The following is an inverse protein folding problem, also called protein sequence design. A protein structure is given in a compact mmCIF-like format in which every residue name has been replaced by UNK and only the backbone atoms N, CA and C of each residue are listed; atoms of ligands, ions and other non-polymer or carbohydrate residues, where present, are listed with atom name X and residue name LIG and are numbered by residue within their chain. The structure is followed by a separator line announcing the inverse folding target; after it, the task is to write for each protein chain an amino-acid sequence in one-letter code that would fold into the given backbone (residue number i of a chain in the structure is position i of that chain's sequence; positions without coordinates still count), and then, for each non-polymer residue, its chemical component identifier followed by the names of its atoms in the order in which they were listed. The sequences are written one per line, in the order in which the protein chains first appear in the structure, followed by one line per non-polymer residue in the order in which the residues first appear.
data_IF_786317504716
#
_entry.id   IF_786317504716
#
_cell.length_a   1.000
_cell.length_b   1.000
_cell.length_c   1.000
_cell.angle_alpha   90.00
_cell.angle_beta   90.00
_cell.angle_gamma   90.00
#
_symmetry.space_group_name_H-M   'P 1'
#
loop_
_entity.id
_entity.type
_entity.pdbx_description
1 polymer ?
#
# COMPACT_ATOMS: atom_id res chain seq x y z
N UNK A 1 -0.65 25.83 -14.13
CA UNK A 1 0.80 26.32 -13.35
C UNK A 1 1.43 24.51 -13.40
N UNK A 2 2.84 24.76 -13.54
CA UNK A 2 3.82 23.99 -13.49
C UNK A 2 3.73 22.77 -12.45
N UNK A 3 3.89 22.05 -12.77
CA UNK A 3 3.77 20.60 -11.60
C UNK A 3 4.74 20.97 -10.34
N UNK A 4 5.42 21.45 -10.90
CA UNK A 4 6.98 21.70 -9.91
C UNK A 4 6.65 22.71 -9.18
N UNK A 5 5.65 23.97 -9.51
CA UNK A 5 5.20 24.95 -8.70
C UNK A 5 3.90 23.73 -7.69
N UNK A 6 3.54 23.25 -8.08
CA UNK A 6 2.26 22.43 -7.35
C UNK A 6 3.15 21.92 -5.83
N UNK A 7 4.40 21.02 -6.70
CA UNK A 7 4.52 20.38 -5.98
C UNK A 7 5.49 21.02 -4.67
N UNK A 8 5.85 22.31 -5.47
CA UNK A 8 6.71 23.00 -4.08
C UNK A 8 5.52 23.54 -3.04
N UNK A 9 4.13 23.80 -3.56
CA UNK A 9 3.14 24.29 -2.60
C UNK A 9 2.78 23.05 -1.46
N UNK A 10 3.10 21.92 -1.77
CA UNK A 10 2.78 20.84 -1.27
C UNK A 10 3.64 20.90 -0.08
N UNK A 11 5.17 21.16 -0.38
CA UNK A 11 6.10 21.36 0.64
C UNK A 11 5.69 21.91 1.76
N UNK A 12 4.98 23.29 1.46
CA UNK A 12 4.46 24.25 2.50
C UNK A 12 3.48 24.30 3.12
N UNK A 13 2.51 23.72 2.73
CA UNK A 13 0.82 23.21 2.99
C UNK A 13 0.97 22.22 3.83
N UNK A 14 1.93 21.25 3.67
CA UNK A 14 1.89 20.09 4.98
C UNK A 14 0.79 19.14 4.24
N UNK A 15 0.03 19.49 3.46
CA UNK A 15 -0.94 18.68 2.53
C UNK A 15 -1.71 19.45 1.14
N UNK A 16 -1.79 18.73 0.20
CA UNK A 16 -2.57 19.11 -1.31
C UNK A 16 -3.18 17.94 -1.58
N UNK A 17 -4.04 18.22 -2.74
CA UNK A 17 -5.14 17.74 -3.21
C UNK A 17 -4.05 17.34 -5.00
N UNK A 18 -3.44 15.95 -5.04
CA UNK A 18 -3.27 15.54 -6.39
C UNK A 18 -4.12 14.59 -7.15
N UNK A 19 -4.13 13.96 -8.32
CA UNK A 19 -4.54 12.80 -8.85
C UNK A 19 -4.08 11.14 -7.89
N UNK A 20 -4.66 10.45 -7.79
CA UNK A 20 -4.08 9.19 -7.16
C UNK A 20 -5.40 7.96 -6.72
N UNK A 21 -5.26 6.75 -6.43
CA UNK A 21 -5.72 6.11 -6.26
C UNK A 21 -6.77 6.41 -5.02
N UNK A 22 -8.45 6.61 -5.19
CA UNK A 22 -8.88 6.76 -4.20
C UNK A 22 -9.51 6.01 -3.02
N UNK A 23 -8.77 4.96 -3.65
CA UNK A 23 -8.91 3.57 -2.17
C UNK A 23 -7.64 3.91 -0.98
N UNK A 24 -6.65 4.67 -1.23
CA UNK A 24 -5.68 5.55 -0.59
C UNK A 24 -6.24 6.00 0.86
N UNK A 25 -5.29 5.49 2.10
CA UNK A 25 -5.83 5.70 3.74
C UNK A 25 -4.79 6.24 4.13
N UNK A 26 -5.15 7.45 5.05
CA UNK A 26 -4.03 8.20 5.64
C UNK A 26 -3.20 7.57 6.31
N UNK A 27 -1.79 7.67 6.07
CA UNK A 27 -0.82 6.89 6.31
C UNK A 27 0.13 6.00 5.88
N UNK A 28 -0.57 6.10 3.95
CA UNK A 28 0.30 5.42 2.90
C UNK A 28 1.12 5.68 2.28
N UNK A 29 1.99 5.69 2.20
CA UNK A 29 3.62 5.33 1.39
C UNK A 29 3.14 5.71 -0.09
N UNK A 30 3.36 7.19 -0.66
CA UNK A 30 2.93 7.68 -1.95
C UNK A 30 4.75 7.84 -2.55
N UNK A 31 4.85 6.99 -3.68
CA UNK A 31 5.85 7.27 -4.46
C UNK A 31 5.74 8.09 -5.57
N UNK A 32 6.59 9.15 -5.54
CA UNK A 32 5.82 10.42 -6.71
C UNK A 32 7.16 10.12 -8.10
N UNK A 33 6.26 9.56 -9.14
CA UNK A 33 7.71 9.41 -10.42
C UNK A 33 7.26 10.69 -10.89
N UNK A 34 8.26 11.57 -11.51
CA UNK A 34 8.52 12.36 -12.22
C UNK A 34 8.61 11.87 -13.76
N UNK A 35 8.12 12.81 -14.90
CA UNK A 35 7.95 12.21 -16.73
C UNK A 35 8.83 13.05 -16.73
N UNK A 36 9.05 12.94 -18.17
CA UNK A 36 10.20 13.42 -19.21
C UNK A 36 10.52 15.01 -18.35
N UNK A 37 11.62 15.76 -18.60
CA UNK A 37 12.72 15.14 -18.87
C UNK A 37 13.22 14.29 -17.47
N UNK A 38 12.87 13.93 -16.26
CA UNK A 38 13.66 13.59 -15.46
C UNK A 38 13.26 11.77 -15.48
N UNK A 39 12.22 11.53 -15.72
CA UNK A 39 11.43 10.36 -15.59
C UNK A 39 12.21 9.43 -14.71
N UNK A 40 11.98 9.72 -13.46
CA UNK A 40 12.48 8.66 -12.27
C UNK A 40 11.29 8.85 -10.98
N UNK A 41 11.56 7.72 -9.60
CA UNK A 41 11.08 8.51 -8.61
C UNK A 41 12.20 9.18 -8.17
N UNK A 42 11.42 10.76 -7.40
CA UNK A 42 12.28 11.66 -6.81
C UNK A 42 11.81 11.67 -5.64
N UNK A 43 10.50 11.83 -5.39
CA UNK A 43 10.31 11.87 -4.09
C UNK A 43 9.38 10.58 -3.11
N UNK A 44 9.26 10.99 -1.97
CA UNK A 44 8.43 10.17 -1.08
C UNK A 44 7.42 10.73 -0.27
N UNK A 45 6.00 10.36 0.15
CA UNK A 45 5.07 11.28 0.42
C UNK A 45 4.18 10.34 1.16
N UNK A 46 3.65 10.94 1.82
CA UNK A 46 2.62 10.38 3.06
C UNK A 46 1.02 11.16 2.67
N UNK A 47 -0.10 9.73 2.43
CA UNK A 47 -0.85 10.36 2.23
C UNK A 47 -1.46 10.78 3.90
N UNK A 48 -2.20 12.41 3.72
CA UNK A 48 -2.78 13.02 4.76
C UNK A 48 -4.63 12.79 5.00
N UNK A 49 -5.40 12.06 4.29
CA UNK A 49 -6.46 11.85 4.05
C UNK A 49 -6.87 10.87 3.38
N UNK A 50 -8.15 10.02 3.27
CA UNK A 50 -8.59 9.33 2.72
C UNK A 50 -8.67 10.01 1.57
N UNK A 51 -8.62 8.60 0.29
CA UNK A 51 -8.54 9.46 -1.25
C UNK A 51 -10.43 9.09 -1.47
N UNK A 52 -10.45 9.97 -2.82
CA UNK A 52 -12.12 10.45 -3.04
C UNK A 52 -12.39 10.99 -4.52
N UNK A 53 -13.47 10.60 -5.04
CA UNK A 53 -13.85 10.87 -6.12
C UNK A 53 -14.54 12.71 -6.33
N UNK A 54 -13.65 13.16 -6.74
CA UNK A 54 -14.19 14.72 -7.28
C UNK A 54 -14.20 14.66 -8.50
N UNK A 55 -16.08 14.95 -8.72
CA UNK A 55 -16.42 15.04 -11.06
C UNK A 55 -15.89 15.95 -11.13
N UNK A 56 -15.15 17.27 -10.15
CA UNK A 56 -15.12 18.65 -11.01
C UNK A 56 -13.63 18.72 -10.54
N UNK A 57 -13.10 18.07 -10.19
CA UNK A 57 -11.38 18.02 -10.64
C UNK A 57 -11.00 16.97 -11.63
N UNK A 58 -10.28 18.03 -12.36
CA UNK A 58 -9.37 17.47 -13.38
C UNK A 58 -9.26 16.58 -13.97
N UNK A 59 -8.49 15.09 -12.99
CA UNK A 59 -8.52 13.90 -12.95
C UNK A 59 -9.18 13.30 -12.39
N UNK A 60 -10.34 13.82 -11.47
CA UNK A 60 -11.21 12.70 -11.28
C UNK A 60 -11.17 11.92 -10.08
N UNK A 61 -10.21 11.20 -9.65
CA UNK A 61 -10.06 10.47 -9.07
C UNK A 61 -8.21 10.82 -8.01
N UNK A 62 -8.46 11.39 -6.45
CA UNK A 62 -8.18 12.26 -6.11
C UNK A 62 -7.48 11.71 -4.53
N UNK A 63 -6.33 11.98 -4.07
CA UNK A 63 -5.50 11.65 -2.85
C UNK A 63 -5.59 13.26 -1.91
N UNK A 64 -5.61 13.10 -0.88
CA UNK A 64 -4.49 14.12 -0.57
C UNK A 64 -2.98 13.38 0.40
N UNK A 65 -1.71 14.46 -0.15
CA UNK A 65 -0.74 13.87 0.57
C UNK A 65 0.32 14.74 1.00
N UNK A 66 1.15 14.94 1.55
CA UNK A 66 2.52 16.01 2.25
C UNK A 66 3.74 15.51 2.82
N UNK A 67 3.86 15.93 3.65
CA UNK A 67 5.68 15.59 4.28
C UNK A 67 6.48 15.01 3.29
N UNK A 68 7.16 15.61 2.35
CA UNK A 68 8.17 14.88 0.99
C UNK A 68 9.39 14.88 1.48
N UNK A 69 9.89 14.00 1.50
CA UNK A 69 10.94 13.09 1.31
C UNK A 69 11.91 13.18 0.04
N UNK A 70 12.99 13.78 -0.19
CA UNK A 70 13.07 13.94 -1.49
C UNK A 70 14.41 12.97 -1.95
N UNK A 71 14.75 12.18 -2.68
CA UNK A 71 15.61 11.22 -2.86
C UNK A 71 16.57 11.15 -3.68
N UNK A 72 17.57 10.68 -3.60
CA UNK A 72 18.52 10.40 -4.73
C UNK A 72 17.40 9.76 -5.73
N UNK A 73 17.61 10.17 -6.80
CA UNK A 73 16.17 9.71 -8.24
C UNK A 73 16.51 8.28 -8.53
N UNK A 74 15.35 7.03 -8.47
CA UNK A 74 15.73 5.99 -9.03
C UNK A 74 14.86 6.42 -10.68
N UNK A 75 16.14 6.10 -11.07
CA UNK A 75 15.66 6.43 -13.26
C UNK A 75 14.97 4.80 -13.39
N UNK A 76 13.80 5.57 -14.81
CA UNK A 76 13.13 4.60 -15.03
C UNK A 76 13.74 3.12 -15.80
N UNK A 77 15.28 3.73 -16.03
CA UNK A 77 15.94 2.33 -17.11
C UNK A 77 16.25 1.76 -15.89
N UNK A 78 16.80 2.11 -14.52
CA UNK A 78 16.87 0.99 -12.75
C UNK A 78 15.43 0.30 -12.64
N UNK A 79 14.37 1.09 -12.80
CA UNK A 79 13.52 0.21 -12.55
C UNK A 79 12.83 -0.73 -13.82
N UNK A 80 13.33 -0.57 -14.66
CA UNK A 80 13.16 -1.70 -16.25
C UNK A 80 14.10 -2.74 -16.16
N UNK A 81 15.12 -2.44 -16.01
CA UNK A 81 16.44 -3.44 -15.89
C UNK A 81 16.28 -4.28 -14.47
N UNK A 82 15.50 -3.69 -13.42
CA UNK A 82 15.36 -4.51 -11.83
C UNK A 82 14.69 -5.59 -12.32
N UNK A 83 14.91 -6.90 -12.04
CA UNK A 83 14.37 -8.14 -12.12
C UNK A 83 12.66 -8.56 -11.61
N UNK A 84 12.60 -7.62 -10.63
CA UNK A 84 11.09 -7.77 -9.96
C UNK A 84 10.49 -6.21 -10.47
N UNK A 85 10.89 -5.57 -10.30
CA UNK A 85 10.56 -4.26 -10.88
C UNK A 85 9.81 -3.53 -12.06
N UNK A 86 10.83 -4.20 -13.18
CA UNK A 86 10.66 -4.42 -14.44
C UNK A 86 9.39 -5.39 -15.10
N UNK A 87 9.30 -6.44 -13.53
CA UNK A 87 7.31 -7.05 -14.34
C UNK A 87 6.45 -6.66 -13.60
N UNK A 88 6.34 -5.38 -13.17
CA UNK A 88 5.39 -4.39 -12.94
C UNK A 88 4.35 -4.08 -13.78
N UNK A 89 3.44 -4.05 -14.03
CA UNK A 89 1.87 -3.99 -15.66
C UNK A 89 2.60 -2.21 -15.18
N UNK A 90 2.60 -1.15 -15.01
CA UNK A 90 2.98 0.11 -14.62
C UNK A 90 4.36 0.32 -15.52
N UNK A 91 5.61 -0.79 -14.95
CA UNK A 91 6.81 -0.15 -15.69
C UNK A 91 6.95 -0.74 -16.84
N UNK A 92 6.14 -1.95 -17.61
CA UNK A 92 6.33 -1.99 -18.47
C UNK A 92 5.32 -1.26 -19.41
N UNK A 93 4.31 -1.10 -19.27
CA UNK A 93 3.57 0.64 -19.55
C UNK A 93 4.16 1.53 -20.04
N UNK A 94 5.57 1.56 -19.85
CA UNK A 94 6.40 2.66 -19.57
C UNK A 94 6.11 3.75 -18.49
N UNK A 95 5.88 3.61 -17.68
CA UNK A 95 4.86 4.60 -16.46
C UNK A 95 3.53 4.88 -17.13
N UNK A 96 2.88 4.62 -17.97
CA UNK A 96 1.68 5.10 -18.72
C UNK A 96 0.54 4.25 -18.04
N UNK A 97 -0.29 5.07 -17.35
CA UNK A 97 -1.70 4.37 -17.26
C UNK A 97 -2.27 5.82 -15.89
N UNK A 98 -3.01 4.64 -15.08
CA UNK A 98 -3.65 5.40 -14.14
C UNK A 98 -2.55 5.50 -12.76
N UNK A 99 -2.56 6.97 -12.68
CA UNK A 99 -1.83 7.62 -11.33
C UNK A 99 -2.51 6.56 -10.29
N UNK A 100 -1.59 6.44 -9.01
CA UNK A 100 -1.97 5.58 -8.12
C UNK A 100 -2.15 4.31 -8.15
N UNK A 101 -1.56 3.49 -8.73
CA UNK A 101 -1.28 2.10 -9.06
C UNK A 101 -0.67 1.70 -7.25
N UNK A 102 -1.42 0.45 -6.80
CA UNK A 102 -0.75 0.13 -5.91
C UNK A 102 0.25 -0.88 -6.07
N UNK A 103 1.56 -0.62 -5.28
CA UNK A 103 2.36 -2.03 -5.15
C UNK A 103 2.20 -3.10 -4.20
N UNK A 104 2.51 -4.20 -4.84
CA UNK A 104 2.58 -5.50 -4.14
C UNK A 104 3.92 -4.98 -2.75
N UNK A 105 3.78 -5.87 -1.49
CA UNK A 105 4.63 -5.71 -0.59
C UNK A 105 6.11 -6.18 -0.98
N UNK A 106 6.23 -6.87 -1.75
CA UNK A 106 7.80 -7.58 -2.36
C UNK A 106 7.90 -6.21 -3.65
N UNK A 107 7.48 -5.63 -4.21
CA UNK A 107 7.47 -4.59 -4.98
C UNK A 107 7.82 -3.21 -4.44
N UNK A 108 7.06 -2.95 -3.89
CA UNK A 108 7.39 -2.22 -2.72
C UNK A 108 8.54 -1.93 -2.17
N UNK A 109 9.21 -2.95 -1.21
CA UNK A 109 10.70 -3.82 -0.31
C UNK A 109 11.57 -3.09 -1.33
N UNK A 110 11.13 -4.09 -2.50
CA UNK A 110 12.47 -3.71 -3.79
C UNK A 110 12.53 -2.50 -3.91
N UNK A 111 11.83 -1.56 -4.08
CA UNK A 111 11.86 -0.66 -4.71
C UNK A 111 12.89 0.48 -3.11
N UNK A 112 12.18 0.27 -2.06
CA UNK A 112 13.19 1.02 -0.68
C UNK A 112 14.60 0.02 -0.62
N UNK A 113 15.42 -0.95 -1.34
CA UNK A 113 16.44 -1.80 -1.57
C UNK A 113 17.50 -1.38 -2.41
N UNK A 114 16.37 -0.68 -3.88
CA UNK A 114 17.56 -0.11 -4.79
C UNK A 114 17.13 1.40 -4.13
N UNK A 115 16.68 2.39 -3.58
CA UNK A 115 16.89 3.60 -2.88
C UNK A 115 17.69 3.74 -2.30
N UNK A 116 17.75 2.21 -0.94
CA UNK A 116 18.57 2.65 0.19
C UNK A 116 20.38 2.57 -0.69
N UNK A 117 20.11 1.65 -1.71
CA UNK A 117 21.71 1.24 -2.70
C UNK A 117 21.91 2.46 -3.14
N UNK A 118 21.10 3.74 -3.56
CA UNK A 118 21.46 4.45 -3.92
C UNK A 118 22.08 5.85 -3.13
N UNK A 119 22.38 5.10 -1.50
CA UNK A 119 22.53 6.29 -0.62
C UNK A 119 21.49 6.75 0.40
N UNK A 120 20.14 6.52 -0.23
CA UNK A 120 19.05 7.17 0.55
C UNK A 120 18.94 6.72 1.34
N UNK A 121 18.42 7.13 3.03
CA UNK A 121 17.84 7.00 3.94
C UNK A 121 16.44 6.48 4.45
N UNK A 122 15.96 5.12 3.97
CA UNK A 122 14.64 4.81 3.80
C UNK A 122 14.19 3.68 5.68
N UNK A 123 15.05 4.14 6.26
CA UNK A 123 15.01 3.66 7.59
C UNK A 123 13.44 4.16 8.51
N UNK A 124 12.96 5.61 7.62
CA UNK A 124 11.95 5.59 8.72
C UNK A 124 10.78 5.09 7.69
N UNK A 125 10.59 4.53 6.42
CA UNK A 125 9.97 3.83 5.98
C UNK A 125 9.18 2.18 6.69
N UNK A 126 7.85 2.05 6.67
CA UNK A 126 7.71 0.77 7.03
C UNK A 126 8.21 -0.29 6.06
N UNK A 127 8.58 -1.22 6.26
CA UNK A 127 8.87 -2.93 5.42
C UNK A 127 7.58 -3.55 5.63
N UNK A 128 7.03 -3.82 4.49
CA UNK A 128 6.25 -4.45 4.11
C UNK A 128 6.48 -6.33 4.28
N UNK A 129 5.52 -7.27 5.25
CA UNK A 129 5.90 -7.94 4.84
C UNK A 129 4.88 -8.38 3.94
N UNK A 130 4.60 -9.93 3.18
CA UNK A 130 3.86 -10.02 2.61
C UNK A 130 2.98 -10.83 3.72
N UNK A 131 2.01 -10.06 3.98
CA UNK A 131 0.82 -11.16 4.45
C UNK A 131 0.19 -11.65 3.72
N UNK A 132 -0.28 -12.88 4.31
CA UNK A 132 -0.85 -13.89 3.72
C UNK A 132 -2.00 -13.89 2.69
N UNK A 133 -1.65 -13.38 1.56
CA UNK A 133 -3.00 -13.25 0.04
C UNK A 133 -3.16 -14.76 0.42
N UNK A 134 -4.85 -14.65 0.91
CA UNK A 134 -5.50 -15.61 0.65
C UNK A 134 -5.88 -16.12 -0.85
N UNK A 135 -4.82 -15.83 -1.80
CA UNK A 135 -4.99 -16.43 -3.17
C UNK A 135 -4.16 -17.88 -3.11
N UNK A 136 -3.40 -17.53 -2.30
CA UNK A 136 -2.88 -19.14 -2.39
C UNK A 136 -3.03 -19.91 -1.10
N UNK A 137 -4.11 -19.97 -0.96
CA UNK A 137 -4.93 -20.67 0.08
C UNK A 137 -6.29 -20.77 -0.48
N UNK A 138 -6.56 -22.18 -0.88
CA UNK A 138 -7.55 -22.98 -1.64
C UNK A 138 -8.78 -22.77 -0.24
N UNK A 139 -8.98 -21.27 -0.08
CA UNK A 139 -10.06 -21.16 0.65
C UNK A 139 -11.75 -21.68 0.19
N UNK A 140 -11.97 -22.93 0.60
CA UNK A 140 -13.54 -23.12 -0.02
C UNK A 140 -14.30 -22.96 0.68
N UNK A 141 -14.22 -23.60 1.99
CA UNK A 141 -15.39 -23.59 2.80
C UNK A 141 -14.53 -22.08 4.78
N UNK A 142 -15.65 -21.59 5.24
CA UNK A 142 -15.65 -21.05 6.13
C UNK A 142 -14.48 -21.84 7.40
N UNK A 143 -14.18 -23.05 7.56
CA UNK A 143 -13.30 -23.10 8.29
C UNK A 143 -11.83 -23.43 7.86
N UNK A 144 -11.29 -23.43 6.78
CA UNK A 144 -10.70 -23.24 5.67
C UNK A 144 -9.83 -21.81 5.74
N UNK A 145 -11.03 -20.75 6.26
CA UNK A 145 -10.76 -19.35 6.52
C UNK A 145 -10.13 -19.17 8.09
N UNK A 146 -10.80 -19.72 8.92
CA UNK A 146 -10.71 -20.02 10.67
C UNK A 146 -8.83 -20.57 10.37
N UNK A 147 -8.73 -21.95 10.01
CA UNK A 147 -7.39 -22.20 10.10
C UNK A 147 -5.84 -22.08 9.43
N UNK A 148 -6.51 -21.23 8.12
CA UNK A 148 -5.42 -20.53 6.97
C UNK A 148 -5.17 -19.06 7.33
N UNK A 149 -6.41 -18.19 8.00
CA UNK A 149 -6.21 -17.02 8.29
C UNK A 149 -6.53 -16.70 8.95
N UNK A 150 -7.12 -16.82 10.46
CA UNK A 150 -7.53 -16.30 11.45
C UNK A 150 -6.87 -17.29 12.86
N UNK A 151 -6.40 -18.50 12.33
CA UNK A 151 -5.21 -18.93 13.73
C UNK A 151 -4.08 -18.23 13.85
N UNK A 152 -3.55 -18.52 12.27
CA UNK A 152 -2.13 -17.95 11.92
C UNK A 152 -1.77 -16.65 12.25
N UNK A 153 -3.15 -15.79 12.15
CA UNK A 153 -2.99 -14.46 12.56
C UNK A 153 -3.32 -13.84 14.17
N UNK A 154 -3.81 -15.13 14.97
CA UNK A 154 -3.97 -14.73 16.36
C UNK A 154 -2.26 -15.41 16.73
N UNK A 155 -2.07 -16.18 16.59
CA UNK A 155 -0.55 -16.58 16.63
C UNK A 155 0.31 -15.67 16.85
N UNK A 156 0.43 -14.79 15.26
CA UNK A 156 1.44 -13.65 15.39
C UNK A 156 1.09 -12.91 15.92
N UNK A 157 -0.35 -12.14 16.51
CA UNK A 157 -0.54 -11.66 17.61
C UNK A 157 -0.39 -11.51 19.22
N UNK A 158 0.36 -12.97 19.22
CA UNK A 158 0.64 -13.62 20.60
C UNK A 158 -0.04 -14.11 21.55
N UNK A 159 -1.48 -15.03 20.33
CA UNK A 159 -2.36 -15.92 21.15
C UNK A 159 -2.09 -16.86 21.12
N UNK A 160 -2.50 -17.36 22.06
CA UNK A 160 -1.60 -19.26 22.19
C UNK A 160 -3.59 -19.79 22.38
N UNK A 161 -3.11 -21.21 21.59
CA UNK A 161 -4.44 -22.16 21.55
C UNK A 161 -5.23 -21.91 22.91
N UNK A 162 -4.67 -21.76 23.73
CA UNK A 162 -5.35 -21.84 25.25
C UNK A 162 -6.01 -20.63 25.55
N UNK A 163 -5.58 -19.74 24.48
CA UNK A 163 -6.06 -18.52 25.50
C UNK A 163 -7.97 -18.14 24.60
N UNK A 164 -8.37 -19.03 23.35
CA UNK A 164 -9.44 -18.52 22.66
C UNK A 164 -9.61 -19.85 22.28
N UNK A 165 -11.33 -20.20 22.05
CA UNK A 165 -11.92 -21.14 22.12
C UNK A 165 -12.96 -21.49 20.89
N UNK A 166 -12.66 -22.24 19.81
CA UNK A 166 -13.68 -22.23 18.80
C UNK A 166 -14.50 -22.65 19.10
N UNK A 167 -16.22 -21.73 18.80
CA UNK A 167 -17.17 -22.21 17.98
C UNK A 167 -18.14 -22.94 19.33
N UNK A 168 -17.38 -22.16 20.27
CA UNK A 168 -17.94 -21.91 21.38
C UNK A 168 -19.47 -22.07 21.95
N UNK A 169 -20.27 -22.94 22.24
CA UNK A 169 -21.71 -23.33 22.31
C UNK A 169 -22.31 -22.25 23.46
N UNK A 170 -22.91 -21.10 23.24
CA UNK A 170 -23.60 -19.97 23.63
C UNK A 170 -25.57 -20.44 23.81
N UNK A 171 -25.75 -21.09 25.03
CA UNK A 171 -27.27 -21.04 24.69
C UNK A 171 -27.92 -19.71 24.93
N UNK A 172 -28.70 -19.50 23.59
CA UNK A 172 -29.74 -18.16 23.94
C UNK A 172 -31.10 -18.51 23.79
N UNK A 173 -31.44 -18.14 25.19
CA UNK A 173 -32.76 -18.68 25.74
C UNK A 173 -33.06 -20.18 26.25
N UNK A 174 -34.54 -20.28 25.85
CA UNK A 174 -34.98 -21.54 26.04
C UNK A 174 -34.83 -22.96 25.29
N UNK A 175 -34.17 -22.64 23.97
CA UNK A 175 -33.77 -23.78 23.02
C UNK A 175 -33.46 -23.49 22.04
N UNK A 176 -32.49 -22.57 21.81
CA UNK A 176 -31.50 -22.19 21.00
C UNK A 176 -29.94 -22.21 21.69
N UNK A 177 -29.12 -23.00 21.03
CA UNK A 177 -27.61 -22.61 20.93
C UNK A 177 -27.02 -22.30 19.63
N UNK A 178 -26.23 -21.02 19.94
CA UNK A 178 -25.51 -20.42 18.69
C UNK A 178 -24.33 -20.81 19.47
N UNK A 179 -22.85 -20.90 17.89
CA UNK A 179 -22.09 -20.91 17.92
C UNK A 179 -21.04 -20.36 17.42
N UNK A 180 -20.66 -19.26 17.98
CA UNK A 180 -20.12 -17.76 17.51
C UNK A 180 -18.49 -18.49 17.17
N UNK A 181 -18.20 -18.17 15.97
CA UNK A 181 -16.88 -18.68 15.70
C UNK A 181 -15.56 -18.49 16.31
N UNK A 182 -15.45 -17.06 17.28
CA UNK A 182 -14.57 -17.23 18.17
C UNK A 182 -14.89 -16.58 19.57
#
# INVERSE_FOLDING_TARGET
PDADEWLSRGCKENSFAWQGNPETQPGDVILLYQWTPTSAFTSIWQATAPGFIDPLFWYYRCIYFGRPVYVQPLAFRELRDDPILGKIPLVKAKMQGMNGTALKPSEYNRVLECLDSKGNDTSFLPKLTEHYTAADAEIRIERDVEKQLLEPLLERLGWTRAQYVRQMPLRMGRGSTVYPDY
#
